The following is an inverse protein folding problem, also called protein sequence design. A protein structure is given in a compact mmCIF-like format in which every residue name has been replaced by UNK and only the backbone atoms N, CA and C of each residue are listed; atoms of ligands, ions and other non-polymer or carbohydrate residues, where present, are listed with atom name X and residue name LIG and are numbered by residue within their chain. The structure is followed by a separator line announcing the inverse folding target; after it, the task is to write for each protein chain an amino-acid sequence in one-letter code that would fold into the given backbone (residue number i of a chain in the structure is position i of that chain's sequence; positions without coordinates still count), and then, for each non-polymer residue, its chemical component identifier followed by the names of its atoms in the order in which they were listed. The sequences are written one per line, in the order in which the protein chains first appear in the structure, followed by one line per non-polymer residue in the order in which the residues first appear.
data_IF_115450989753
#
_entry.id   IF_115450989753
#
_cell.length_a   1.000
_cell.length_b   1.000
_cell.length_c   1.000
_cell.angle_alpha   90.00
_cell.angle_beta   90.00
_cell.angle_gamma   90.00
#
_symmetry.space_group_name_H-M   'P 1'
#
loop_
_entity.id
_entity.type
_entity.pdbx_description
1 polymer ?
#
# COMPACT_ATOMS: atom_id res chain seq x y z
N UNK A 1 -3.09 25.94 15.04
CA UNK A 1 -2.10 24.78 14.11
C UNK A 1 -1.86 23.58 15.02
N UNK A 2 -2.68 23.07 15.66
CA UNK A 2 -2.80 22.06 16.26
C UNK A 2 -3.36 20.69 15.73
N UNK A 3 -3.30 20.45 14.20
CA UNK A 3 -3.22 18.97 13.95
C UNK A 3 -2.48 18.24 13.50
N UNK A 4 -1.85 17.35 14.31
CA UNK A 4 -1.01 16.22 14.82
C UNK A 4 -1.22 16.21 13.03
N UNK A 5 0.19 15.90 12.40
CA UNK A 5 0.46 16.04 11.14
C UNK A 5 0.50 14.30 10.70
N UNK A 6 0.01 13.79 11.50
CA UNK A 6 -0.38 12.40 10.83
C UNK A 6 -1.96 11.88 12.09
N UNK A 7 -2.59 11.84 11.05
CA UNK A 7 -4.32 10.88 11.10
C UNK A 7 -3.81 9.51 11.40
N UNK A 8 -4.14 9.28 11.85
CA UNK A 8 -4.39 7.15 12.71
C UNK A 8 -4.81 6.67 11.59
N UNK A 9 -6.16 7.53 11.57
CA UNK A 9 -7.66 6.76 10.99
C UNK A 9 -7.40 7.04 10.09
N UNK A 10 -6.90 8.10 8.85
CA UNK A 10 -6.98 8.13 7.69
C UNK A 10 -5.91 7.24 7.32
N UNK A 11 -4.71 7.07 7.93
CA UNK A 11 -3.85 6.42 7.30
C UNK A 11 -4.08 4.75 7.15
N UNK A 12 -4.91 4.19 8.46
CA UNK A 12 -5.94 2.57 8.27
C UNK A 12 -6.28 2.62 6.84
N UNK A 13 -7.24 3.43 6.26
CA UNK A 13 -7.96 3.58 5.26
C UNK A 13 -7.11 3.81 4.16
N UNK A 14 -5.91 4.50 3.69
CA UNK A 14 -4.90 4.55 3.02
C UNK A 14 -3.99 3.42 2.92
N UNK A 15 -3.89 2.38 4.31
CA UNK A 15 -3.06 1.38 4.36
C UNK A 15 -3.81 0.20 3.84
N UNK A 16 -5.24 0.14 4.11
CA UNK A 16 -5.99 -0.62 3.35
C UNK A 16 -6.22 -0.63 1.76
N UNK A 17 -6.08 0.36 1.27
CA UNK A 17 -6.19 0.89 -0.08
C UNK A 17 -5.05 0.19 -0.54
N UNK A 18 -3.79 0.76 -0.22
CA UNK A 18 -2.41 0.09 0.02
C UNK A 18 -2.48 -1.16 -0.74
N UNK A 19 -2.87 -2.30 0.44
CA UNK A 19 -2.52 -3.69 0.79
C UNK A 19 -3.85 -3.95 -0.29
N UNK A 20 -4.82 -3.58 -0.79
CA UNK A 20 -5.81 -4.02 -1.66
C UNK A 20 -5.40 -4.23 -3.17
N UNK A 21 -4.65 -3.06 -3.51
CA UNK A 21 -3.57 -2.55 -5.05
C UNK A 21 -2.94 -3.14 -4.71
N UNK A 22 -2.05 -3.69 -3.83
CA UNK A 22 -0.89 -4.37 -3.97
C UNK A 22 -1.50 -6.24 -3.94
N UNK A 23 -2.67 -6.57 -3.47
CA UNK A 23 -3.28 -7.58 -3.68
C UNK A 23 -3.48 -8.43 -5.22
N UNK A 24 -4.27 -6.55 -5.70
CA UNK A 24 -4.47 -7.19 -6.82
C UNK A 24 -3.40 -7.14 -8.42
N UNK A 25 -2.46 -6.33 -7.96
CA UNK A 25 -1.48 -6.46 -8.69
C UNK A 25 -0.17 -7.20 -8.86
N UNK A 26 -0.69 -8.33 -7.42
CA UNK A 26 0.10 -9.71 -7.21
C UNK A 26 -1.19 -10.51 -8.00
N UNK A 27 -1.74 -10.83 -8.01
CA UNK A 27 -2.79 -11.69 -8.66
C UNK A 27 -2.21 -11.38 -9.96
N UNK A 28 -2.60 -10.26 -10.82
CA UNK A 28 -2.54 -9.93 -12.08
C UNK A 28 -0.59 -10.30 -12.11
N UNK A 29 0.37 -10.22 -11.54
CA UNK A 29 1.14 -10.52 -12.03
C UNK A 29 1.32 -12.47 -11.83
N UNK A 30 0.56 -12.67 -10.96
CA UNK A 30 0.25 -14.27 -11.23
C UNK A 30 -0.10 -14.63 -12.84
N UNK A 31 -1.31 -13.79 -13.04
CA UNK A 31 -2.33 -14.14 -13.99
C UNK A 31 -1.48 -13.92 -15.45
N UNK A 32 -0.25 -13.07 -15.51
CA UNK A 32 0.58 -12.93 -16.69
C UNK A 32 1.94 -13.70 -17.12
N UNK A 33 2.65 -13.91 -15.31
CA UNK A 33 3.61 -14.78 -15.38
C UNK A 33 3.88 -16.40 -14.74
N UNK A 34 2.69 -16.84 -14.66
CA UNK A 34 2.40 -18.21 -14.27
C UNK A 34 2.97 -18.12 -13.16
N UNK A 35 3.70 -17.75 -12.08
CA UNK A 35 4.77 -17.53 -11.44
C UNK A 35 5.00 -16.16 -10.06
N UNK A 36 5.01 -16.47 -8.74
CA UNK A 36 5.30 -15.73 -8.14
C UNK A 36 6.29 -16.20 -7.06
N UNK A 37 7.60 -15.04 -7.03
CA UNK A 37 8.28 -15.45 -6.03
C UNK A 37 8.46 -15.15 -4.66
N UNK A 38 9.43 -15.29 -3.74
CA UNK A 38 9.61 -14.85 -2.31
C UNK A 38 10.00 -13.09 -2.91
N UNK A 39 10.39 -13.29 -3.23
CA UNK A 39 10.92 -11.36 -4.08
C UNK A 39 10.09 -10.56 -3.98
N UNK A 40 8.66 -11.10 -4.58
CA UNK A 40 7.69 -10.17 -4.81
C UNK A 40 6.93 -9.95 -3.40
N UNK A 41 6.91 -10.95 -2.73
CA UNK A 41 6.44 -10.87 -1.37
C UNK A 41 7.55 -9.76 -0.34
N UNK A 42 8.34 -10.25 -0.45
CA UNK A 42 9.20 -9.04 0.54
C UNK A 42 9.12 -7.38 -0.03
N UNK A 43 9.14 -7.44 -1.43
CA UNK A 43 8.44 -6.18 -2.70
C UNK A 43 7.53 -5.42 -2.05
N UNK A 44 6.62 -6.35 -1.66
CA UNK A 44 5.00 -5.66 -1.54
C UNK A 44 5.31 -5.36 -0.05
N UNK A 45 5.94 -5.66 1.24
CA UNK A 45 6.07 -5.52 2.54
C UNK A 45 6.62 -4.49 2.55
N UNK A 46 7.40 -4.05 1.86
CA UNK A 46 7.84 -2.88 1.73
C UNK A 46 6.92 -1.97 1.21
N UNK A 47 6.88 -1.66 0.07
CA UNK A 47 5.91 -0.98 -0.62
C UNK A 47 4.69 -0.66 -0.08
N UNK A 48 4.28 -1.07 0.46
CA UNK A 48 2.79 -1.00 1.04
C UNK A 48 2.54 -0.14 2.07
N UNK A 49 3.11 -0.32 2.98
CA UNK A 49 3.56 0.75 4.08
C UNK A 49 3.77 2.40 3.20
N UNK A 50 4.99 2.24 2.23
CA UNK A 50 5.74 3.48 1.78
C UNK A 50 4.55 4.13 1.27
N UNK A 51 3.48 3.07 0.04
CA UNK A 51 2.50 3.50 -0.73
C UNK A 51 0.95 4.58 0.19
N UNK A 52 1.04 3.40 1.20
CA UNK A 52 -0.59 4.23 2.70
C UNK A 52 0.28 5.20 2.86
N UNK A 53 1.45 5.43 3.48
CA UNK A 53 2.16 6.76 4.19
C UNK A 53 1.22 7.85 2.56
N UNK A 54 2.12 7.76 1.75
CA UNK A 54 2.17 8.78 0.64
C UNK A 54 0.45 8.86 0.14
N UNK A 55 -0.17 7.84 0.19
CA UNK A 55 -1.86 7.83 0.05
C UNK A 55 -2.48 9.02 1.20
N UNK A 56 -2.13 8.59 2.30
CA UNK A 56 -2.61 9.47 3.37
C UNK A 56 -1.74 10.82 3.25
N UNK A 57 -0.65 11.03 2.99
CA UNK A 57 -0.43 12.86 2.55
C UNK A 57 -1.51 13.06 1.44
N UNK A 58 -1.64 12.50 0.51
CA UNK A 58 -2.49 12.87 -0.73
C UNK A 58 -3.81 13.07 -0.20
N UNK A 59 -4.38 12.62 0.68
CA UNK A 59 -6.07 12.68 1.25
C UNK A 59 -5.52 13.82 2.34
N UNK A 60 -4.81 14.33 3.29
CA UNK A 60 -4.53 15.34 3.85
C UNK A 60 -4.42 17.06 2.89
N UNK A 61 -4.10 16.71 2.23
CA UNK A 61 -4.32 17.71 0.79
C UNK A 61 -6.00 18.07 0.50
#
# INVERSE_FOLDING_TARGET
MNRIPFDKDLYKEALLTAILVGLVGWVVLYIVFGELTTADIYGMLISIPIFAYLLHLLKQF
#
